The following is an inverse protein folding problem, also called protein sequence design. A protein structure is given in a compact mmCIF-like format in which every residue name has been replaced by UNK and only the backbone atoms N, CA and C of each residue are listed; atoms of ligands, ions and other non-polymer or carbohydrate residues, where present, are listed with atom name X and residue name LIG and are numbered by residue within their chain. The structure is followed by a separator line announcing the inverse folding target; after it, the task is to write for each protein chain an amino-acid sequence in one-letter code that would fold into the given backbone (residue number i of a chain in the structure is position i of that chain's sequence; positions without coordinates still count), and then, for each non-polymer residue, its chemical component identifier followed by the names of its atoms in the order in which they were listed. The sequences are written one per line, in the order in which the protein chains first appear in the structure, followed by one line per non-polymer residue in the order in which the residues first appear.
data_IF_931764568086
#
_entry.id   IF_931764568086
#
_cell.length_a   1.000
_cell.length_b   1.000
_cell.length_c   1.000
_cell.angle_alpha   90.00
_cell.angle_beta   90.00
_cell.angle_gamma   90.00
#
_symmetry.space_group_name_H-M   'P 1'
#
loop_
_entity.id
_entity.type
_entity.pdbx_description
1 polymer ?
#
# COMPACT_ATOMS: atom_id res chain seq x y z
N UNK A 1 16.64 19.00 43.21
CA UNK A 1 15.19 17.63 42.48
C UNK A 1 13.97 18.70 41.82
N UNK A 2 14.23 19.02 40.55
CA UNK A 2 13.34 19.41 39.38
C UNK A 2 12.29 18.51 39.79
N UNK A 3 10.68 18.92 40.54
CA UNK A 3 9.20 18.35 40.82
C UNK A 3 9.06 18.13 39.67
N UNK A 4 8.56 16.91 38.67
CA UNK A 4 7.69 17.19 37.18
C UNK A 4 6.12 17.54 37.82
N UNK A 5 6.29 18.62 37.18
CA UNK A 5 4.26 18.91 37.58
C UNK A 5 3.59 17.47 36.47
N UNK A 6 2.49 17.36 37.40
CA UNK A 6 1.78 16.61 37.08
C UNK A 6 1.24 16.71 35.84
N UNK A 7 1.44 15.85 34.84
CA UNK A 7 0.54 15.84 33.31
C UNK A 7 -0.65 16.27 33.75
N UNK A 8 -1.40 17.36 33.19
CA UNK A 8 -2.52 17.73 33.19
C UNK A 8 -3.21 16.68 31.99
N UNK A 9 -4.71 16.23 32.33
CA UNK A 9 -5.50 15.49 32.01
C UNK A 9 -5.86 15.92 30.99
N UNK A 10 -5.63 14.46 29.67
CA UNK A 10 -5.66 14.98 28.51
C UNK A 10 -7.46 15.15 28.48
N UNK A 11 -8.00 15.95 27.31
CA UNK A 11 -8.87 16.43 26.75
C UNK A 11 -9.40 14.95 25.60
N UNK A 12 -10.52 14.92 26.38
CA UNK A 12 -11.43 13.73 25.01
C UNK A 12 -10.64 13.25 23.59
N UNK A 13 -10.47 14.46 22.78
CA UNK A 13 -9.94 15.04 21.65
C UNK A 13 -8.47 14.63 21.69
N UNK A 14 -8.05 15.15 22.80
CA UNK A 14 -6.51 14.88 22.90
C UNK A 14 -5.89 13.33 23.14
N UNK A 15 -6.71 12.70 23.97
CA UNK A 15 -6.53 11.20 24.13
C UNK A 15 -7.09 10.57 22.91
N UNK A 16 -7.99 10.52 21.79
CA UNK A 16 -8.32 10.24 20.84
C UNK A 16 -7.26 10.31 19.52
N UNK A 17 -6.86 11.69 19.63
CA UNK A 17 -5.76 11.91 18.65
C UNK A 17 -4.54 11.25 19.01
N UNK A 18 -4.06 10.77 20.15
CA UNK A 18 -2.59 10.39 20.67
C UNK A 18 -3.32 9.05 20.37
N UNK A 19 -4.00 8.27 20.54
CA UNK A 19 -3.79 6.90 19.75
C UNK A 19 -4.28 6.58 18.71
N UNK A 20 -4.66 7.45 17.43
CA UNK A 20 -4.78 7.53 16.20
C UNK A 20 -3.27 7.54 15.81
N UNK A 21 -2.26 8.49 16.31
CA UNK A 21 -0.97 8.67 15.84
C UNK A 21 -0.47 7.49 16.09
N UNK A 22 -0.57 7.04 17.41
CA UNK A 22 0.26 5.62 17.87
C UNK A 22 -0.02 4.55 16.22
N UNK A 23 -1.43 4.30 16.15
CA UNK A 23 -1.64 3.31 15.54
C UNK A 23 -1.24 3.70 14.25
N UNK A 24 -0.96 5.43 13.92
CA UNK A 24 -0.18 5.74 12.62
C UNK A 24 0.89 5.46 12.53
N UNK A 25 2.06 5.13 13.51
CA UNK A 25 3.29 4.99 13.48
C UNK A 25 3.68 3.34 13.57
N UNK A 26 2.75 2.66 14.08
CA UNK A 26 2.83 1.18 14.03
C UNK A 26 2.31 0.96 12.69
N UNK A 27 1.90 1.27 12.00
CA UNK A 27 1.19 1.05 10.38
C UNK A 27 2.64 1.55 9.65
N UNK A 28 3.10 2.89 10.12
CA UNK A 28 4.35 3.18 9.00
C UNK A 28 5.53 2.49 9.42
N UNK A 29 5.82 1.63 10.44
CA UNK A 29 6.28 0.32 11.07
C UNK A 29 6.56 -0.86 10.21
N UNK A 30 5.52 -1.04 10.42
CA UNK A 30 4.63 -2.15 9.44
C UNK A 30 4.92 -2.53 8.23
N UNK A 31 4.61 -1.25 7.42
CA UNK A 31 4.91 -1.36 5.85
C UNK A 31 6.79 -1.60 5.62
N UNK A 32 7.56 -0.81 6.57
CA UNK A 32 8.71 -0.74 6.46
C UNK A 32 9.42 -2.41 6.85
N UNK A 33 8.72 -2.72 7.76
CA UNK A 33 9.28 -4.10 7.94
C UNK A 33 9.15 -5.27 7.12
N UNK A 34 8.03 -5.04 6.63
CA UNK A 34 7.00 -6.75 5.09
C UNK A 34 8.03 -5.75 4.30
N UNK A 35 8.23 -4.35 3.80
CA UNK A 35 8.63 -4.03 2.70
C UNK A 35 10.25 -4.63 2.69
N UNK A 36 11.04 -4.69 3.62
CA UNK A 36 12.46 -4.88 4.59
C UNK A 36 12.36 -6.23 4.18
N UNK A 37 11.38 -7.14 4.33
CA UNK A 37 11.09 -8.56 4.52
C UNK A 37 11.45 -9.23 2.96
N UNK A 38 10.23 -8.56 2.46
CA UNK A 38 10.43 -9.11 0.66
C UNK A 38 11.50 -8.81 0.29
N UNK A 39 11.90 -7.60 0.41
CA UNK A 39 13.59 -7.40 0.14
C UNK A 39 14.31 -8.41 0.01
N UNK A 40 14.74 -8.89 1.17
CA UNK A 40 15.91 -9.89 1.66
C UNK A 40 15.28 -10.80 1.20
N UNK A 41 14.09 -11.45 1.04
CA UNK A 41 13.83 -12.48 0.31
C UNK A 41 14.05 -12.76 -1.09
N UNK A 42 13.87 -11.51 -1.73
CA UNK A 42 14.27 -11.81 -3.32
C UNK A 42 15.60 -11.55 -3.57
N UNK A 43 16.50 -10.87 -2.86
CA UNK A 43 18.00 -11.11 -2.88
C UNK A 43 18.40 -12.04 -2.48
N UNK A 44 17.82 -13.07 -1.37
CA UNK A 44 18.49 -14.11 -0.74
C UNK A 44 18.11 -15.24 -2.31
N UNK A 45 16.62 -15.50 -2.61
CA UNK A 45 16.25 -15.74 -4.08
C UNK A 45 18.10 -15.49 -5.14
N UNK A 46 17.93 -14.82 -5.50
CA UNK A 46 18.84 -14.37 -6.28
C UNK A 46 20.11 -14.89 -6.20
N UNK A 47 20.74 -14.75 -4.90
CA UNK A 47 21.64 -15.15 -4.63
C UNK A 47 21.80 -16.29 -3.97
N UNK A 48 20.89 -17.33 -4.55
CA UNK A 48 20.95 -19.19 -4.82
C UNK A 48 20.95 -19.27 -5.96
N UNK A 49 19.93 -18.72 -6.76
CA UNK A 49 20.30 -18.72 -8.32
C UNK A 49 21.58 -18.31 -9.11
N UNK A 50 22.05 -17.24 -9.01
CA UNK A 50 23.87 -16.91 -9.42
C UNK A 50 24.53 -17.86 -8.55
N UNK A 51 24.46 -18.16 -7.47
CA UNK A 51 25.32 -19.35 -6.88
C UNK A 51 25.27 -20.78 -8.01
N UNK A 52 23.89 -21.43 -8.22
CA UNK A 52 23.71 -22.40 -8.72
C UNK A 52 24.14 -21.92 -10.44
N UNK A 53 24.23 -21.09 -10.78
CA UNK A 53 24.28 -20.61 -12.22
C UNK A 53 26.34 -21.04 -12.22
N UNK A 54 26.63 -19.93 -11.14
CA UNK A 54 27.97 -20.49 -11.30
C UNK A 54 28.48 -21.68 -10.97
N UNK A 55 28.22 -22.20 -10.45
CA UNK A 55 28.42 -24.04 -10.32
C UNK A 55 28.11 -24.99 -11.16
N UNK A 56 27.62 -24.18 -12.30
CA UNK A 56 27.04 -25.06 -13.88
C UNK A 56 27.93 -25.20 -14.30
N UNK A 57 28.72 -26.37 -14.95
CA UNK A 57 30.11 -26.65 -16.00
C UNK A 57 29.44 -25.49 -17.26
N UNK A 58 30.75 -25.39 -18.04
CA UNK A 58 30.88 -24.49 -18.94
C UNK A 58 29.81 -24.81 -19.95
N UNK A 59 29.90 -26.85 -20.06
CA UNK A 59 29.23 -27.31 -21.53
C UNK A 59 27.87 -27.48 -20.60
N UNK A 60 26.65 -26.74 -21.32
CA UNK A 60 25.57 -26.48 -21.46
C UNK A 60 24.68 -27.31 -21.83
N UNK A 61 25.56 -28.41 -23.06
CA UNK A 61 24.53 -28.46 -24.06
C UNK A 61 23.39 -29.48 -24.30
N UNK A 62 23.59 -30.44 -23.17
CA UNK A 62 22.99 -31.63 -23.52
C UNK A 62 22.41 -32.07 -21.86
N UNK A 63 23.54 -32.32 -20.83
CA UNK A 63 23.23 -33.06 -19.60
C UNK A 63 22.55 -32.28 -18.32
N UNK A 64 23.15 -30.82 -18.47
CA UNK A 64 23.41 -29.91 -17.16
C UNK A 64 21.60 -28.83 -17.32
N UNK A 65 21.41 -28.67 -18.34
CA UNK A 65 20.26 -27.54 -18.66
C UNK A 65 18.76 -28.15 -18.21
N UNK A 66 18.29 -29.63 -18.19
CA UNK A 66 17.04 -29.71 -17.60
C UNK A 66 16.84 -29.57 -16.03
N UNK A 67 17.84 -30.10 -15.45
CA UNK A 67 18.49 -30.23 -14.46
C UNK A 67 18.71 -29.15 -13.64
N UNK A 68 19.22 -28.08 -14.18
CA UNK A 68 19.27 -26.20 -13.91
C UNK A 68 17.99 -25.94 -14.08
N UNK A 69 17.64 -25.82 -14.98
CA UNK A 69 15.54 -25.26 -15.36
C UNK A 69 15.22 -26.02 -14.09
N UNK A 70 14.96 -26.74 -13.82
CA UNK A 70 14.50 -27.64 -12.35
C UNK A 70 14.54 -26.63 -11.11
N UNK A 71 16.07 -26.75 -11.05
CA UNK A 71 16.42 -26.14 -9.94
C UNK A 71 15.83 -24.69 -9.89
N UNK A 72 16.64 -23.58 -10.58
CA UNK A 72 15.95 -22.53 -10.96
C UNK A 72 14.07 -22.33 -10.60
N UNK A 73 13.50 -23.79 -11.13
CA UNK A 73 12.14 -23.10 -11.25
C UNK A 73 11.85 -24.01 -9.28
N UNK A 74 12.28 -24.79 -9.11
CA UNK A 74 12.01 -24.67 -7.50
C UNK A 74 12.46 -23.36 -6.18
N UNK A 75 13.40 -23.14 -6.95
CA UNK A 75 14.20 -21.42 -6.10
C UNK A 75 12.83 -20.63 -6.73
N UNK A 76 12.03 -20.26 -7.33
CA UNK A 76 11.31 -19.48 -8.26
C UNK A 76 10.16 -20.11 -7.23
N UNK A 77 9.07 -21.58 -6.88
CA UNK A 77 8.40 -21.49 -6.27
C UNK A 77 8.26 -21.71 -4.58
N UNK A 78 9.60 -21.37 -3.86
CA UNK A 78 10.05 -21.49 -3.03
C UNK A 78 9.51 -19.90 -2.74
N UNK A 79 10.42 -19.45 -3.65
CA UNK A 79 10.36 -18.00 -3.18
C UNK A 79 8.83 -17.20 -2.83
N UNK A 80 7.86 -17.69 -4.34
CA UNK A 80 6.77 -17.26 -4.57
C UNK A 80 5.57 -17.76 -3.24
N UNK A 81 6.06 -19.17 -2.34
CA UNK A 81 5.70 -19.22 -1.05
C UNK A 81 5.86 -18.39 0.11
N UNK A 82 7.53 -18.50 0.28
CA UNK A 82 7.89 -17.36 1.03
C UNK A 82 6.98 -15.97 1.43
N UNK A 83 7.07 -15.62 -0.17
CA UNK A 83 6.83 -14.02 -0.27
C UNK A 83 5.05 -13.94 -0.11
N UNK A 84 4.17 -15.09 -0.38
CA UNK A 84 3.14 -15.35 -0.33
C UNK A 84 2.48 -15.51 1.52
N UNK A 85 3.45 -15.81 1.42
CA UNK A 85 3.04 -16.42 3.84
C UNK A 85 3.51 -14.70 4.12
N UNK A 86 4.68 -13.91 3.78
CA UNK A 86 4.60 -12.90 4.35
C UNK A 86 3.96 -12.04 4.52
N UNK A 87 3.62 -11.38 2.74
CA UNK A 87 2.26 -10.74 2.51
C UNK A 87 1.04 -10.95 3.00
N UNK A 88 1.06 -12.16 3.05
CA UNK A 88 -0.53 -12.67 4.09
C UNK A 88 -0.01 -12.39 5.62
N UNK A 89 0.39 -12.56 6.06
CA UNK A 89 0.92 -11.80 7.54
C UNK A 89 0.98 -10.22 7.88
N UNK A 90 1.35 -9.43 6.94
CA UNK A 90 1.60 -8.01 6.84
C UNK A 90 -0.06 -7.72 6.62
N UNK A 91 -0.50 -8.34 5.56
CA UNK A 91 -2.15 -8.00 5.56
C UNK A 91 -3.02 -8.23 6.98
N UNK A 92 -2.67 -9.08 7.51
CA UNK A 92 -3.51 -9.69 8.68
C UNK A 92 -3.30 -8.37 9.88
N UNK A 93 -1.86 -7.97 9.92
CA UNK A 93 -1.52 -6.92 10.85
C UNK A 93 -2.23 -5.84 10.24
N UNK A 94 -1.74 -5.25 9.29
CA UNK A 94 -2.47 -4.12 8.39
C UNK A 94 -4.30 -4.10 8.52
N UNK A 95 -4.97 -5.25 8.34
CA UNK A 95 -6.42 -5.51 8.96
C UNK A 95 -6.55 -5.10 10.62
N UNK A 96 -6.10 -5.75 11.55
CA UNK A 96 -5.77 -5.31 12.86
C UNK A 96 -5.91 -4.10 13.00
N UNK A 97 -4.59 -3.23 12.57
CA UNK A 97 -3.72 -1.89 12.51
C UNK A 97 -5.34 -1.19 12.17
N UNK A 98 -6.05 -1.03 11.12
CA UNK A 98 -7.79 -0.47 10.57
C UNK A 98 -8.77 -0.60 11.99
N UNK A 99 -8.59 -1.68 11.79
CA UNK A 99 -9.39 -2.10 13.77
C UNK A 99 -9.08 -1.12 14.24
N UNK A 100 -7.89 -1.05 14.93
CA UNK A 100 -7.13 -0.45 16.07
C UNK A 100 -7.28 1.21 16.14
N UNK A 101 -7.50 1.47 14.58
CA UNK A 101 -7.66 2.85 14.10
C UNK A 101 -8.71 3.35 14.06
N UNK A 102 -9.45 2.56 15.18
CA UNK A 102 -11.32 3.27 15.20
C UNK A 102 -11.46 3.14 16.85
N UNK A 103 -11.21 1.60 17.19
CA UNK A 103 -11.25 1.28 18.32
C UNK A 103 -10.42 1.99 19.44
N UNK A 104 -9.42 2.35 19.82
CA UNK A 104 -8.31 2.88 20.58
C UNK A 104 -8.95 4.58 20.27
N UNK A 105 -8.52 5.15 20.09
CA UNK A 105 -9.63 6.30 19.81
C UNK A 105 -10.56 6.81 20.45
N UNK A 106 -11.09 5.89 20.02
CA UNK A 106 -13.11 5.63 20.71
C UNK A 106 -12.54 5.58 22.37
N UNK A 107 -12.08 4.23 22.40
CA UNK A 107 -11.58 4.14 23.87
C UNK A 107 -10.98 5.11 24.75
N UNK A 108 -9.94 5.44 24.01
CA UNK A 108 -9.37 6.71 24.64
C UNK A 108 -10.36 8.37 24.90
N UNK A 109 -11.02 8.24 23.95
CA UNK A 109 -11.95 9.12 24.27
C UNK A 109 -13.51 9.44 25.32
N UNK A 110 -13.11 7.98 25.73
CA UNK A 110 -14.87 8.16 26.34
C UNK A 110 -14.04 6.67 26.84
N UNK A 111 -13.53 6.77 28.16
CA UNK A 111 -12.67 5.12 28.77
C UNK A 111 -13.87 4.65 29.49
N UNK A 112 -14.93 5.32 30.37
CA UNK A 112 -16.28 4.37 30.95
C UNK A 112 -17.57 4.11 29.88
N UNK A 113 -17.88 4.99 28.62
CA UNK A 113 -18.69 4.48 28.07
C UNK A 113 -18.57 3.09 27.46
N UNK A 114 -17.50 3.07 27.38
CA UNK A 114 -16.92 1.26 26.14
C UNK A 114 -17.26 0.31 27.35
N UNK A 115 -17.15 0.57 28.81
CA UNK A 115 -16.55 -0.96 29.85
C UNK A 115 -17.80 -2.29 29.71
N UNK A 116 -19.27 -1.96 28.44
CA UNK A 116 -19.67 -2.78 28.86
C UNK A 116 -19.82 -3.27 27.60
N UNK A 117 -19.68 -2.55 26.57
CA UNK A 117 -19.88 -3.02 25.04
C UNK A 117 -18.97 -2.93 24.26
N UNK A 118 -17.50 -2.64 24.18
CA UNK A 118 -16.40 -2.22 23.69
C UNK A 118 -15.63 -4.17 23.08
N UNK A 119 -15.91 -5.41 23.62
CA UNK A 119 -14.67 -6.06 23.37
C UNK A 119 -16.01 -7.11 22.76
N UNK A 120 -17.86 -7.50 22.48
CA UNK A 120 -18.10 -7.68 22.24
C UNK A 120 -18.81 -7.49 21.33
N UNK A 121 -19.13 -6.08 20.47
CA UNK A 121 -19.81 -5.69 19.72
C UNK A 121 -19.23 -5.27 18.86
N UNK A 122 -17.93 -4.86 18.71
CA UNK A 122 -17.12 -4.74 17.14
C UNK A 122 -17.24 -5.70 16.64
N UNK A 123 -18.36 -5.37 15.41
CA UNK A 123 -19.23 -6.70 15.40
C UNK A 123 -18.54 -7.69 13.81
N UNK A 124 -18.62 -8.65 13.87
CA UNK A 124 -18.22 -9.60 13.32
C UNK A 124 -17.30 -9.34 12.11
N UNK A 125 -16.37 -9.39 12.22
CA UNK A 125 -15.09 -8.58 11.22
C UNK A 125 -15.69 -9.45 9.79
N UNK A 126 -15.62 -8.71 8.17
CA UNK A 126 -15.61 -9.83 7.46
C UNK A 126 -14.36 -10.46 7.24
N UNK A 127 -14.05 -11.33 7.57
CA UNK A 127 -12.91 -12.16 7.47
C UNK A 127 -12.86 -12.55 5.92
N UNK A 128 -14.19 -12.63 4.92
CA UNK A 128 -14.23 -13.12 3.60
C UNK A 128 -13.34 -12.28 2.61
N UNK A 129 -13.60 -11.04 2.91
CA UNK A 129 -12.99 -10.01 2.11
C UNK A 129 -11.12 -10.03 2.51
N UNK A 130 -10.72 -9.83 3.95
CA UNK A 130 -9.36 -10.13 3.84
C UNK A 130 -8.47 -11.71 3.20
N UNK A 131 -9.90 -12.68 3.46
CA UNK A 131 -9.00 -13.79 2.76
C UNK A 131 -9.05 -14.07 1.46
N UNK A 132 -9.87 -13.17 0.44
CA UNK A 132 -10.08 -12.87 -1.13
C UNK A 132 -8.75 -12.08 -1.31
N UNK A 133 -8.64 -10.83 -0.09
CA UNK A 133 -7.59 -10.28 -0.89
C UNK A 133 -6.04 -10.84 -0.70
N UNK A 134 -6.00 -11.77 0.19
CA UNK A 134 -4.70 -12.43 0.84
C UNK A 134 -5.00 -13.81 -0.26
N UNK A 135 -5.58 -14.08 -1.00
CA UNK A 135 -5.66 -14.76 -2.58
C UNK A 135 -5.40 -14.60 -3.41
N UNK A 136 -6.12 -13.07 -3.91
CA UNK A 136 -5.46 -12.24 -5.35
C UNK A 136 -3.94 -11.86 -4.87
N UNK A 137 -3.78 -11.48 -3.87
CA UNK A 137 -2.26 -11.04 -3.38
C UNK A 137 -1.21 -11.91 -3.82
N UNK A 138 -1.01 -13.19 -2.96
CA UNK A 138 -0.56 -14.74 -3.25
C UNK A 138 -0.75 -15.00 -4.57
N UNK A 139 -1.51 -15.13 -5.68
CA UNK A 139 -1.84 -15.41 -7.20
C UNK A 139 -0.74 -13.77 -7.62
N UNK A 140 -0.97 -13.03 -7.66
CA UNK A 140 -0.02 -12.28 -8.37
C UNK A 140 0.93 -12.00 -8.15
N UNK A 141 1.44 -12.23 -7.04
CA UNK A 141 3.09 -12.52 -6.40
C UNK A 141 3.43 -14.21 -6.90
N UNK A 142 2.90 -14.92 -6.83
CA UNK A 142 2.97 -16.15 -7.62
C UNK A 142 3.11 -15.70 -8.98
N UNK A 143 2.40 -14.96 -9.92
CA UNK A 143 2.58 -14.44 -11.43
C UNK A 143 3.83 -13.86 -11.50
N UNK A 144 4.07 -12.96 -10.46
CA UNK A 144 5.46 -11.99 -10.88
C UNK A 144 6.75 -12.78 -10.57
N UNK A 145 6.71 -14.38 -9.73
CA UNK A 145 7.52 -15.14 -9.54
C UNK A 145 7.96 -15.75 -10.74
N UNK A 146 6.68 -16.64 -11.59
CA UNK A 146 7.11 -17.24 -12.46
C UNK A 146 7.28 -16.54 -13.62
N UNK A 147 7.06 -15.46 -13.82
CA UNK A 147 7.64 -14.22 -14.81
C UNK A 147 8.68 -14.18 -14.83
N UNK A 148 9.70 -14.22 -13.71
CA UNK A 148 11.03 -13.67 -12.95
C UNK A 148 11.54 -14.69 -13.29
N UNK A 149 11.33 -16.56 -13.04
CA UNK A 149 11.65 -17.66 -13.67
C UNK A 149 11.94 -17.89 -15.11
N UNK A 150 10.53 -17.81 -15.87
CA UNK A 150 10.28 -17.37 -16.96
C UNK A 150 11.78 -16.99 -17.87
N UNK A 151 11.95 -15.36 -17.47
CA UNK A 151 13.12 -14.53 -17.81
C UNK A 151 14.90 -14.99 -17.60
N UNK A 152 14.87 -15.61 -16.41
CA UNK A 152 15.94 -16.43 -16.52
C UNK A 152 16.05 -17.94 -17.96
N UNK A 153 14.84 -18.77 -17.49
CA UNK A 153 15.04 -19.86 -19.09
C UNK A 153 14.89 -19.51 -20.08
N UNK A 154 14.64 -18.29 -20.27
CA UNK A 154 14.99 -17.34 -21.40
C UNK A 154 16.50 -16.92 -21.71
N UNK A 155 17.19 -16.63 -20.98
CA UNK A 155 18.30 -16.02 -20.81
C UNK A 155 19.31 -18.01 -20.83
N UNK A 156 19.13 -18.56 -20.63
CA UNK A 156 19.29 -19.99 -20.56
C UNK A 156 19.33 -20.72 -22.06
N UNK A 157 18.18 -20.33 -22.13
CA UNK A 157 18.08 -20.96 -23.60
C UNK A 157 18.78 -20.29 -24.61
N UNK A 158 18.88 -19.33 -24.70
CA UNK A 158 20.05 -18.51 -25.68
C UNK A 158 21.59 -18.58 -25.70
N UNK A 159 22.38 -19.11 -24.54
CA UNK A 159 23.29 -20.01 -24.20
C UNK A 159 23.31 -21.10 -24.84
N UNK A 160 22.30 -22.06 -25.00
CA UNK A 160 21.98 -23.41 -25.32
C UNK A 160 22.15 -23.46 -26.92
N UNK A 161 21.33 -22.03 -27.35
CA UNK A 161 21.27 -21.84 -28.69
C UNK A 161 22.70 -21.63 -29.49
N UNK A 162 23.72 -21.01 -28.44
CA UNK A 162 24.88 -20.02 -28.77
C UNK A 162 24.78 -19.13 -28.95
N UNK A 163 23.70 -18.41 -28.70
CA UNK A 163 23.88 -17.13 -29.46
C UNK A 163 24.02 -16.02 -28.05
N UNK A 164 24.09 -16.46 -27.00
CA UNK A 164 25.13 -15.42 -26.12
C UNK A 164 25.89 -16.61 -24.76
N UNK A 165 27.06 -16.10 -24.36
CA UNK A 165 27.83 -16.87 -23.43
C UNK A 165 26.94 -16.47 -22.05
N UNK A 166 28.06 -18.07 -21.21
CA UNK A 166 27.09 -18.68 -20.13
C UNK A 166 27.49 -17.18 -19.38
N UNK A 167 28.58 -16.34 -19.53
CA UNK A 167 28.65 -14.94 -18.88
C UNK A 167 27.95 -13.93 -18.89
N UNK A 168 27.79 -13.48 -20.14
CA UNK A 168 26.69 -13.11 -20.36
C UNK A 168 25.10 -12.86 -19.72
N UNK A 169 25.02 -14.18 -20.01
CA UNK A 169 23.85 -14.81 -19.36
C UNK A 169 23.63 -14.50 -17.91
N UNK A 170 24.53 -14.64 -17.35
CA UNK A 170 24.79 -14.14 -15.30
C UNK A 170 24.46 -13.24 -15.22
N UNK A 171 25.02 -12.31 -16.06
CA UNK A 171 25.29 -10.43 -15.84
C UNK A 171 23.96 -10.25 -16.06
N UNK A 172 23.28 -10.71 -17.70
CA UNK A 172 21.57 -10.23 -17.39
C UNK A 172 20.69 -10.49 -16.57
N UNK A 173 21.07 -12.13 -15.88
CA UNK A 173 19.86 -12.65 -14.83
C UNK A 173 20.16 -11.49 -13.52
N UNK A 174 21.40 -11.58 -13.33
CA UNK A 174 22.23 -10.18 -12.35
C UNK A 174 21.36 -9.05 -12.08
N UNK A 175 21.20 -8.83 -13.69
CA UNK A 175 20.47 -6.95 -13.68
C UNK A 175 19.01 -6.75 -13.53
N UNK A 176 18.25 -7.85 -14.40
CA UNK A 176 17.17 -7.91 -14.49
C UNK A 176 16.13 -8.45 -12.89
N UNK A 177 17.00 -9.15 -12.31
CA UNK A 177 16.26 -9.36 -11.84
C UNK A 177 16.07 -8.88 -9.92
N UNK A 178 16.44 -7.99 -9.64
CA UNK A 178 16.81 -7.34 -8.38
C UNK A 178 15.62 -6.04 -8.49
N UNK A 179 15.71 -5.62 -9.59
CA UNK A 179 14.84 -4.08 -9.73
C UNK A 179 12.90 -4.35 -10.13
N UNK A 180 12.93 -4.74 -11.17
CA UNK A 180 11.53 -5.15 -11.59
C UNK A 180 10.89 -6.40 -10.93
N UNK A 181 11.32 -7.50 -10.48
CA UNK A 181 10.53 -8.33 -9.60
C UNK A 181 10.27 -7.78 -8.11
N UNK A 182 11.50 -7.10 -7.75
CA UNK A 182 11.36 -6.71 -6.49
C UNK A 182 10.24 -5.35 -6.27
N UNK A 183 10.44 -3.90 -7.32
CA UNK A 183 9.22 -3.41 -7.86
C UNK A 183 7.65 -4.13 -7.51
N UNK A 184 7.68 -4.67 -8.46
CA UNK A 184 6.19 -5.61 -8.57
C UNK A 184 5.81 -6.00 -7.55
N UNK A 185 6.44 -6.84 -6.90
CA UNK A 185 5.75 -7.33 -5.65
C UNK A 185 5.51 -6.67 -4.53
N UNK A 186 7.02 -5.37 -4.31
CA UNK A 186 6.61 -4.53 -3.61
C UNK A 186 5.34 -3.50 -3.99
N UNK A 187 5.22 -3.59 -5.20
CA UNK A 187 4.09 -2.73 -5.57
C UNK A 187 2.28 -3.17 -5.34
N UNK A 188 2.40 -4.70 -5.54
CA UNK A 188 1.61 -5.50 -4.86
C UNK A 188 1.29 -5.33 -3.77
N UNK A 189 2.16 -5.79 -3.06
CA UNK A 189 2.09 -5.82 -1.19
C UNK A 189 1.53 -4.49 -0.94
N UNK A 190 2.38 -3.55 -1.29
CA UNK A 190 2.27 -2.48 -0.40
C UNK A 190 0.42 -1.52 -0.60
N UNK A 191 0.41 -1.55 -1.61
CA UNK A 191 -1.27 -1.36 -2.49
C UNK A 191 -2.24 -2.21 -1.73
N UNK A 192 -2.12 -3.45 -1.38
CA UNK A 192 -2.92 -4.49 -0.67
C UNK A 192 -2.70 -4.27 0.79
N UNK A 193 -2.17 -4.14 1.34
CA UNK A 193 -1.59 -3.29 2.62
C UNK A 193 -2.44 -2.06 3.05
N UNK A 194 -2.16 -1.24 2.33
CA UNK A 194 -3.24 0.25 2.18
C UNK A 194 -4.79 -0.17 2.07
N UNK A 195 -5.06 -0.99 1.21
CA UNK A 195 -6.68 -1.79 0.76
C UNK A 195 -6.95 -2.74 2.43
N UNK A 196 -5.99 -3.05 2.48
CA UNK A 196 -6.39 -3.89 3.87
C UNK A 196 -6.48 -3.09 5.03
N UNK A 197 -6.22 -2.27 5.43
CA UNK A 197 -6.41 -1.29 6.24
C UNK A 197 -7.28 -0.23 6.81
N UNK A 198 -7.41 0.15 5.15
CA UNK A 198 -8.50 1.01 5.15
C UNK A 198 -9.80 0.29 5.12
N UNK A 199 -10.20 -0.84 4.33
CA UNK A 199 -11.35 -1.50 4.93
C UNK A 199 -11.90 -1.78 5.90
N UNK A 200 -10.82 -2.48 6.41
CA UNK A 200 -11.06 -2.33 8.10
C UNK A 200 -11.39 -1.55 8.91
N UNK A 201 -10.54 -0.20 9.01
CA UNK A 201 -10.90 0.66 9.83
C UNK A 201 -12.48 1.09 8.73
N UNK A 202 -12.80 1.28 7.73
CA UNK A 202 -13.97 1.66 7.17
C UNK A 202 -15.26 0.53 7.60
N UNK A 203 -15.10 -1.03 7.78
CA UNK A 203 -16.02 -1.60 8.44
C UNK A 203 -16.33 -1.30 10.07
N UNK A 204 -15.25 -0.97 10.75
CA UNK A 204 -15.12 -0.89 12.00
C UNK A 204 -15.79 0.41 12.13
N UNK A 205 -15.44 1.59 11.40
CA UNK A 205 -16.59 2.78 11.52
C UNK A 205 -17.76 2.66 11.38
N UNK A 206 -18.19 2.16 10.53
CA UNK A 206 -19.73 1.71 9.63
C UNK A 206 -20.07 1.11 10.76
N UNK A 207 -19.75 0.17 11.66
CA UNK A 207 -20.30 -0.61 12.81
C UNK A 207 -20.52 0.42 13.97
N UNK A 208 -19.69 1.17 14.12
CA UNK A 208 -19.76 2.10 15.34
C UNK A 208 -20.74 3.15 14.78
N UNK A 209 -20.73 4.24 13.84
CA UNK A 209 -21.65 4.51 13.07
C UNK A 209 -23.16 4.48 13.49
N UNK A 210 -23.72 3.37 13.83
CA UNK A 210 -24.50 2.22 14.02
C UNK A 210 -24.98 3.15 15.67
N UNK A 211 -24.36 3.00 16.29
CA UNK A 211 -24.46 3.40 17.71
C UNK A 211 -24.06 4.94 18.10
N UNK A 212 -23.48 5.76 17.05
CA UNK A 212 -22.80 7.10 17.41
C UNK A 212 -22.89 7.81 16.42
N UNK A 213 -24.05 7.79 15.97
CA UNK A 213 -24.78 8.95 14.60
C UNK A 213 -24.27 10.30 14.60
N UNK A 214 -23.25 10.79 15.65
CA UNK A 214 -22.05 12.09 15.47
C UNK A 214 -20.72 11.38 14.84
N UNK A 215 -20.61 9.93 15.17
CA UNK A 215 -19.17 9.38 14.23
C UNK A 215 -19.01 9.98 12.93
N UNK A 216 -18.34 10.44 12.73
CA UNK A 216 -17.94 10.73 10.71
C UNK A 216 -16.13 10.27 10.35
N UNK A 217 -16.07 10.05 9.36
CA UNK A 217 -15.22 9.80 8.92
C UNK A 217 -14.31 11.28 7.91
N UNK A 218 -12.78 11.04 8.46
CA UNK A 218 -12.08 12.25 7.20
C UNK A 218 -11.25 11.62 6.91
N UNK A 219 -11.03 12.50 5.53
CA UNK A 219 -9.99 11.78 4.63
C UNK A 219 -8.56 12.35 5.19
N UNK A 220 -7.58 11.52 5.14
CA UNK A 220 -6.68 11.98 5.88
C UNK A 220 -5.05 11.84 4.80
N UNK A 221 -4.64 13.09 3.96
CA UNK A 221 -3.80 12.67 3.00
C UNK A 221 -2.26 11.78 3.52
N UNK A 222 -1.71 10.83 2.43
CA UNK A 222 -0.38 10.49 2.71
C UNK A 222 0.69 11.91 3.55
N UNK A 223 1.72 11.24 3.95
CA UNK A 223 2.51 11.87 4.04
C UNK A 223 4.12 12.04 3.11
N UNK A 224 3.29 11.11 2.05
CA UNK A 224 4.71 10.64 1.12
C UNK A 224 5.10 12.16 0.11
N UNK A 225 5.83 12.15 -0.11
CA UNK A 225 6.42 13.09 -1.15
C UNK A 225 5.93 13.48 -1.93
N UNK A 226 5.64 12.34 -3.11
CA UNK A 226 5.00 12.55 -4.48
C UNK A 226 3.80 11.88 -3.99
N UNK A 227 2.89 12.89 -3.80
CA UNK A 227 1.08 12.71 -3.23
C UNK A 227 0.87 12.92 -4.49
N UNK A 228 -0.65 12.05 -4.49
CA UNK A 228 -1.37 12.51 -5.75
C UNK A 228 -2.06 13.78 -5.32
N UNK A 229 -2.16 14.75 -6.71
CA UNK A 229 -2.37 16.38 -6.14
C UNK A 229 -4.09 16.40 -6.04
N UNK A 230 -4.82 15.66 -6.71
CA UNK A 230 -6.51 15.39 -6.34
C UNK A 230 -6.70 14.76 -4.90
N UNK A 231 -5.29 13.89 -4.04
CA UNK A 231 -5.66 12.86 -2.67
C UNK A 231 -5.41 14.46 -1.86
N UNK A 232 -4.66 15.33 -2.34
CA UNK A 232 -3.82 16.22 -1.60
C UNK A 232 -5.10 17.51 -1.14
N UNK A 233 -5.61 17.54 -2.16
CA UNK A 233 -7.28 17.88 -2.38
C UNK A 233 -8.19 17.79 -1.42
N UNK A 234 -8.52 16.67 -1.38
CA UNK A 234 -9.32 15.84 -0.16
C UNK A 234 -9.02 16.17 1.00
N UNK A 235 -7.82 16.28 1.37
CA UNK A 235 -7.06 16.04 2.70
C UNK A 235 -7.99 16.98 3.81
N UNK A 236 -8.54 16.32 4.32
CA UNK A 236 -9.56 17.01 5.53
C UNK A 236 -10.90 16.96 5.18
N UNK A 237 -11.32 16.34 4.17
CA UNK A 237 -12.44 16.63 3.90
C UNK A 237 -13.24 15.38 4.79
N UNK A 238 -14.66 15.75 4.86
CA UNK A 238 -15.09 15.22 6.55
C UNK A 238 -16.68 14.76 6.20
N UNK A 239 -17.00 13.64 5.84
CA UNK A 239 -18.31 12.77 5.59
C UNK A 239 -18.63 12.17 6.75
N UNK A 240 -20.10 11.93 6.72
CA UNK A 240 -20.63 10.71 7.11
C UNK A 240 -20.09 9.42 6.57
N UNK A 241 -20.02 8.86 7.66
CA UNK A 241 -19.41 7.36 7.39
C UNK A 241 -19.95 6.43 6.02
N UNK A 242 -21.47 6.60 5.75
CA UNK A 242 -21.95 6.11 4.85
C UNK A 242 -22.01 6.70 3.64
N UNK A 243 -21.50 7.68 3.53
CA UNK A 243 -21.37 9.04 2.27
C UNK A 243 -19.91 8.99 1.75
N UNK A 244 -19.63 8.71 0.19
CA UNK A 244 -18.35 8.63 -0.65
C UNK A 244 -17.88 10.22 0.06
N UNK A 245 -15.87 10.30 -0.23
CA UNK A 245 -15.71 11.36 -0.19
C UNK A 245 -15.64 11.48 -1.83
N UNK A 246 -15.66 12.75 -2.20
CA UNK A 246 -15.82 13.35 -3.48
C UNK A 246 -13.75 13.67 -4.00
N UNK A 247 -13.77 12.96 -4.59
CA UNK A 247 -12.22 13.44 -5.28
C UNK A 247 -12.91 13.78 -6.69
N UNK A 248 -11.65 14.87 -7.14
CA UNK A 248 -11.26 15.21 -8.78
C UNK A 248 -10.56 14.09 -9.28
N UNK A 249 -11.45 13.70 -10.15
CA UNK A 249 -10.81 12.81 -11.04
C UNK A 249 -8.97 12.89 -11.19
N UNK A 250 -7.82 12.09 -11.52
CA UNK A 250 -6.60 12.03 -12.29
C UNK A 250 -6.95 13.26 -13.30
N UNK A 251 -7.40 12.66 -14.52
CA UNK A 251 -7.36 13.39 -15.86
C UNK A 251 -8.17 14.87 -15.46
N UNK A 252 -8.97 15.23 -14.22
CA UNK A 252 -9.41 16.80 -13.72
C UNK A 252 -10.72 16.93 -14.48
N UNK A 253 -11.42 16.18 -15.12
CA UNK A 253 -12.65 17.09 -15.72
C UNK A 253 -13.73 15.75 -15.31
N UNK A 254 -13.71 15.25 -13.93
CA UNK A 254 -14.93 14.52 -13.26
C UNK A 254 -14.29 13.75 -11.91
N UNK A 255 -15.59 13.41 -11.51
CA UNK A 255 -15.37 13.32 -9.84
C UNK A 255 -15.50 11.76 -10.24
N UNK A 256 -14.71 11.32 -8.93
CA UNK A 256 -14.73 9.72 -8.38
C UNK A 256 -15.05 9.60 -6.99
N UNK A 257 -15.54 9.22 -6.80
CA UNK A 257 -16.50 8.84 -5.37
C UNK A 257 -15.89 7.60 -5.26
N UNK A 258 -15.44 7.80 -4.02
CA UNK A 258 -14.59 6.75 -2.85
C UNK A 258 -15.34 6.39 -1.72
N UNK A 259 -15.60 5.54 -0.74
CA UNK A 259 -16.12 5.80 0.33
C UNK A 259 -15.08 5.60 0.75
N UNK A 260 -13.94 5.23 0.97
CA UNK A 260 -12.50 5.67 2.09
C UNK A 260 -11.46 5.74 0.97
N UNK A 261 -10.19 5.75 1.52
CA UNK A 261 -9.10 6.02 0.44
C UNK A 261 -8.52 3.89 0.07
N UNK A 262 -8.03 4.35 -1.09
CA UNK A 262 -7.80 2.51 -1.42
C UNK A 262 -9.05 1.32 -1.39
N UNK A 263 -10.07 2.17 -1.91
CA UNK A 263 -11.58 1.48 -1.82
C UNK A 263 -11.56 0.47 -3.00
N UNK A 264 -11.36 -0.91 -3.11
CA UNK A 264 -11.14 -1.59 -3.63
C UNK A 264 -12.24 -1.75 -5.49
N UNK A 265 -13.24 -1.09 -4.94
CA UNK A 265 -14.47 -0.81 -6.29
C UNK A 265 -13.87 0.68 -6.61
N UNK A 266 -12.39 1.24 -6.56
CA UNK A 266 -12.55 2.86 -7.18
C UNK A 266 -11.49 2.08 -8.13
N UNK A 267 -11.26 3.34 -9.22
CA UNK A 267 -10.56 3.40 -10.29
C UNK A 267 -9.04 3.04 -10.05
N UNK A 268 -8.47 2.02 -10.57
CA UNK A 268 -7.43 1.70 -10.09
C UNK A 268 -5.98 2.58 -9.61
N UNK A 269 -6.33 3.68 -11.00
CA UNK A 269 -5.20 5.10 -10.36
C UNK A 269 -5.21 6.04 -9.66
N UNK A 270 -6.48 5.65 -8.68
CA UNK A 270 -6.95 5.79 -7.30
C UNK A 270 -6.31 4.76 -5.77
N UNK A 271 -6.67 3.67 -6.48
CA UNK A 271 -6.10 2.63 -5.08
C UNK A 271 -4.55 2.44 -4.77
N UNK A 272 -3.46 2.28 -6.43
CA UNK A 272 -2.33 2.04 -6.46
C UNK A 272 -1.71 2.70 -5.49
N UNK A 273 -0.63 1.93 -5.06
CA UNK A 273 0.29 3.08 -3.94
C UNK A 273 -0.49 4.55 -3.11
N UNK A 274 -1.43 4.42 -2.94
CA UNK A 274 -2.47 5.27 -2.02
C UNK A 274 -1.82 4.82 -0.66
N UNK A 275 -1.78 5.84 -0.25
CA UNK A 275 -0.87 6.30 1.09
C UNK A 275 -2.13 6.70 2.48
N UNK A 276 -3.06 7.33 1.94
CA UNK A 276 -4.09 7.91 2.11
C UNK A 276 -4.79 7.22 3.62
N UNK A 277 -5.28 7.75 4.18
CA UNK A 277 -6.51 6.84 5.23
C UNK A 277 -7.52 7.51 5.98
N UNK A 278 -8.46 6.76 6.02
CA UNK A 278 -10.48 7.68 6.56
C UNK A 278 -9.92 7.38 8.51
N UNK A 279 -10.05 8.70 8.50
CA UNK A 279 -9.67 8.84 10.35
C UNK A 279 -11.36 8.54 10.88
N UNK A 280 -11.55 8.38 12.51
CA UNK A 280 -12.26 9.02 12.89
C UNK A 280 -12.59 9.71 13.35
N UNK A 281 -14.00 10.77 13.18
CA UNK A 281 -13.79 12.20 13.47
C UNK A 281 -15.44 12.34 14.60
N UNK A 282 -14.91 13.45 14.91
CA UNK A 282 -16.20 14.08 15.78
C UNK A 282 -15.85 15.68 16.08
N UNK A 283 -16.62 16.21 16.38
CA UNK A 283 -16.60 17.49 15.98
C UNK A 283 -15.80 18.07 17.44
N UNK A 284 -15.54 17.73 18.71
CA UNK A 284 -14.64 17.97 19.85
C UNK A 284 -13.96 17.50 19.57
N UNK A 285 -13.10 16.68 18.62
CA UNK A 285 -12.13 16.11 18.67
C UNK A 285 -10.90 16.95 18.25
N UNK A 286 -11.18 18.44 17.82
CA UNK A 286 -10.68 19.65 16.89
C UNK A 286 -8.95 18.83 16.28
N UNK A 287 -9.95 17.71 15.44
CA UNK A 287 -8.57 17.51 14.66
C UNK A 287 -8.25 18.20 13.18
N UNK A 288 -7.10 17.93 13.01
CA UNK A 288 -6.21 19.33 12.13
C UNK A 288 -7.12 18.78 10.31
N UNK A 289 -7.93 20.04 10.81
CA UNK A 289 -9.06 20.61 9.21
C UNK A 289 -7.98 20.30 8.04
N UNK A 290 -8.30 20.26 6.60
CA UNK A 290 -8.21 20.99 5.58
C UNK A 290 -7.86 22.32 5.88
N UNK A 291 -6.65 22.60 5.73
CA UNK A 291 -6.04 23.91 5.85
C UNK A 291 -6.72 24.20 4.48
N UNK A 292 -8.07 24.52 4.46
CA UNK A 292 -8.74 25.49 3.30
C UNK A 292 -8.04 26.35 2.29
N UNK A 293 -7.04 26.07 2.26
CA UNK A 293 -6.73 27.12 0.60
C UNK A 293 -7.19 26.04 -0.52
N UNK A 294 -8.55 26.05 -0.72
CA UNK A 294 -8.89 24.41 -2.56
C UNK A 294 -7.32 25.72 -3.15
N UNK A 295 -7.41 24.47 -3.52
CA UNK A 295 -6.22 25.38 -4.60
C UNK A 295 -7.13 25.98 -5.70
N UNK A 296 -6.46 27.23 -6.13
CA UNK A 296 -6.85 27.87 -6.76
C UNK A 296 -6.86 27.41 -8.50
N UNK A 297 -7.77 27.35 -9.32
CA UNK A 297 -8.09 26.73 -10.71
C UNK A 297 -6.61 26.85 -11.10
N UNK A 298 -5.72 27.89 -11.11
CA UNK A 298 -4.72 27.98 -11.57
C UNK A 298 -3.69 27.24 -10.39
N UNK A 299 -3.44 27.24 -9.53
CA UNK A 299 -2.70 25.94 -8.79
C UNK A 299 -3.01 24.33 -8.64
N UNK A 300 -4.13 24.09 -9.73
CA UNK A 300 -4.61 23.31 -9.91
C UNK A 300 -4.04 22.75 -11.42
N UNK A 301 -4.24 23.60 -12.61
CA UNK A 301 -3.29 23.69 -13.63
C UNK A 301 -2.05 23.42 -13.57
N UNK A 302 -0.95 24.64 -12.64
CA UNK A 302 -0.03 24.17 -12.38
C UNK A 302 1.02 22.72 -12.01
N UNK A 303 -0.01 22.68 -11.20
CA UNK A 303 0.09 21.04 -10.33
C UNK A 303 -0.11 19.57 -11.99
N UNK A 304 -1.06 19.83 -12.41
CA UNK A 304 -1.63 19.34 -13.87
C UNK A 304 -0.56 18.89 -14.83
N UNK A 305 0.15 21.04 -15.11
CA UNK A 305 1.16 21.18 -15.56
C UNK A 305 2.28 20.13 -15.35
N UNK A 306 2.63 20.42 -14.20
CA UNK A 306 3.69 19.66 -13.59
C UNK A 306 4.12 18.01 -13.66
N UNK A 307 2.67 17.44 -13.53
CA UNK A 307 2.46 16.49 -13.53
C UNK A 307 2.59 15.85 -15.04
N UNK A 308 2.02 16.47 -16.01
CA UNK A 308 2.13 16.02 -17.41
C UNK A 308 3.45 16.18 -17.89
N UNK A 309 4.65 17.38 -17.30
CA UNK A 309 5.68 17.50 -17.71
C UNK A 309 6.56 16.08 -16.98
N UNK A 310 6.69 15.84 -15.79
CA UNK A 310 7.12 14.49 -15.02
C UNK A 310 6.91 13.37 -15.90
N UNK A 311 5.71 13.20 -16.67
CA UNK A 311 5.35 12.13 -17.38
C UNK A 311 6.09 12.35 -19.05
N UNK A 312 7.37 13.40 -19.01
CA UNK A 312 8.13 13.76 -20.54
C UNK A 312 6.67 13.92 -21.74
N UNK A 313 5.47 14.17 -21.26
CA UNK A 313 4.33 14.68 -22.40
C UNK A 313 4.06 16.55 -22.95
N UNK A 314 4.74 16.58 -24.02
CA UNK A 314 4.19 17.81 -24.80
C UNK A 314 2.49 18.00 -24.66
N UNK A 315 2.64 19.28 -23.93
CA UNK A 315 1.24 20.08 -24.04
C UNK A 315 1.37 20.21 -25.26
N UNK A 316 -0.23 20.41 -25.79
CA UNK A 316 -0.25 21.38 -26.74
C UNK A 316 -0.07 22.96 -26.35
N UNK A 317 0.31 23.74 -27.09
CA UNK A 317 0.53 25.17 -26.70
C UNK A 317 -1.01 25.57 -26.66
N UNK A 318 -1.01 25.94 -25.69
CA UNK A 318 -2.45 26.93 -25.40
C UNK A 318 -2.43 28.17 -26.34
N UNK A 319 -3.31 28.37 -27.24
CA UNK A 319 -3.18 29.60 -28.28
C UNK A 319 -3.80 30.97 -27.48
N UNK A 320 -3.32 31.56 -26.91
CA UNK A 320 -3.25 32.69 -26.56
C UNK A 320 -4.11 33.37 -28.02
N UNK A 321 -5.23 33.45 -28.02
CA UNK A 321 -6.59 34.38 -29.36
C UNK A 321 -5.21 35.92 -29.13
N UNK A 322 -4.38 36.53 -29.86
CA UNK A 322 -4.42 38.16 -30.25
C UNK A 322 -5.62 38.32 -30.30
N UNK A 323 -6.18 39.30 -29.81
CA UNK A 323 -6.72 40.63 -30.14
C UNK A 323 -5.77 41.81 -30.37
#
# INVERSE_FOLDING_TARGET
MATRKPDTPRTAGQAAKAALLQVMRERVALWADVDAELGRMIEQALLTVLGQLARAPSDYQQWVLPRLVEGLRRVGDELAVQLGTAAAGGLRQAWQLGERAVSLPLMAAAPFELQGSASAALGQVDLRQLRALQAVNTDRISGATAEMVQQINRQLGQVVLGVQSPFDAMQAVQTLMPEKTKAQVRGIVTSNLGTAFNTASWQALAAQAARDPEIRKQWRRSGKLHSRWNHDLADGQVQPVDQPFVLVSADGRSQVELMYPADPAAPVGEVIHCGCVALPWKAGWKMKRATIQAYSPAEIAARREKAAQAEGKRLPKTGVGKR
#
